data_IF_506460403348
#
_entry.id   IF_506460403348
#
_cell.length_a   1.000
_cell.length_b   1.000
_cell.length_c   1.000
_cell.angle_alpha   90.00
_cell.angle_beta   90.00
_cell.angle_gamma   90.00
#
_symmetry.space_group_name_H-M   'P 1'
#
loop_
_entity.id
_entity.type
_entity.pdbx_description
1 polymer ?
#
# COMPACT_ATOMS: atom_id res chain seq x y z
N UNK A 1 4.94 7.15 -22.64
CA UNK A 1 4.02 6.44 -22.50
C UNK A 1 4.28 5.82 -21.15
N UNK A 2 2.98 6.12 -20.44
CA UNK A 2 2.87 5.45 -18.61
C UNK A 2 2.63 4.16 -18.80
N UNK A 3 3.10 3.40 -17.82
CA UNK A 3 2.82 2.11 -17.09
C UNK A 3 2.44 2.09 -15.73
N UNK A 4 1.71 2.29 -15.14
CA UNK A 4 0.89 2.76 -14.28
C UNK A 4 -0.16 2.01 -13.97
N UNK A 5 -0.50 1.07 -13.12
CA UNK A 5 -1.59 0.69 -12.52
C UNK A 5 -1.65 0.88 -10.82
N UNK A 6 -3.13 1.00 -10.76
CA UNK A 6 -3.38 1.31 -9.62
C UNK A 6 -4.33 0.12 -8.56
N UNK A 7 -4.24 -0.20 -7.62
CA UNK A 7 -4.54 -1.71 -7.22
C UNK A 7 -4.68 -1.41 -5.67
N UNK A 8 -6.00 -1.88 -5.11
CA UNK A 8 -6.11 -1.63 -3.78
C UNK A 8 -6.13 -3.23 -2.88
N UNK A 9 -5.46 -3.66 -2.08
CA UNK A 9 -5.32 -4.15 -0.86
C UNK A 9 -5.86 -4.09 0.24
N UNK A 10 -6.63 -5.34 0.69
CA UNK A 10 -7.43 -4.92 1.74
C UNK A 10 -6.56 -5.78 3.23
N UNK A 11 -6.42 -5.25 3.88
CA UNK A 11 -5.47 -5.41 5.51
C UNK A 11 -6.53 -6.15 6.16
N UNK A 12 -6.48 -7.86 6.12
CA UNK A 12 -7.83 -8.10 6.92
C UNK A 12 -7.07 -8.43 8.78
N UNK A 13 -7.81 -9.03 9.19
CA UNK A 13 -6.65 -8.65 10.40
C UNK A 13 -5.93 -10.27 10.18
N UNK A 14 -5.74 -11.34 9.17
CA UNK A 14 -4.95 -12.10 9.57
C UNK A 14 -3.93 -11.63 8.41
N UNK A 15 -3.62 -10.20 7.93
CA UNK A 15 -3.20 -10.39 6.82
C UNK A 15 -1.34 -10.03 8.07
N UNK A 16 -0.20 -10.16 6.81
CA UNK A 16 0.80 -9.94 7.38
C UNK A 16 1.18 -9.27 7.94
N UNK A 17 0.15 -8.16 7.54
CA UNK A 17 1.01 -6.77 7.79
C UNK A 17 -0.06 -5.74 8.38
N UNK A 18 -1.03 -6.75 9.19
CA UNK A 18 -2.17 -6.04 10.23
C UNK A 18 -1.40 -5.52 11.31
N UNK A 19 -1.28 -4.27 11.57
CA UNK A 19 -0.91 -3.98 12.98
C UNK A 19 1.21 -3.64 12.63
N UNK A 20 1.37 -3.70 11.36
CA UNK A 20 2.69 -3.08 11.64
C UNK A 20 2.72 -1.47 10.45
N UNK A 21 3.81 -0.88 10.85
CA UNK A 21 3.63 0.47 10.03
C UNK A 21 4.57 -0.01 8.95
N UNK A 22 3.97 0.61 7.52
CA UNK A 22 5.00 0.90 6.93
C UNK A 22 6.47 0.62 6.59
N UNK A 23 6.98 1.33 7.75
CA UNK A 23 8.73 1.01 7.52
C UNK A 23 9.38 -0.46 7.76
N UNK A 24 7.96 -1.68 8.72
CA UNK A 24 8.57 -2.36 8.73
C UNK A 24 7.78 -3.47 7.86
N UNK A 25 7.24 -3.01 6.62
CA UNK A 25 6.75 -4.61 5.84
C UNK A 25 7.39 -4.10 4.82
N UNK A 26 7.86 -5.21 3.49
CA UNK A 26 8.60 -5.24 2.59
C UNK A 26 7.33 -5.02 1.23
N UNK A 27 7.26 -3.89 0.75
CA UNK A 27 6.73 -3.92 -0.52
C UNK A 27 7.59 -3.92 -1.64
N UNK A 28 7.08 -4.35 -3.00
CA UNK A 28 7.81 -4.61 -4.14
C UNK A 28 8.37 -3.43 -4.80
N UNK A 29 9.48 -3.35 -5.25
CA UNK A 29 10.54 -2.55 -5.65
C UNK A 29 9.89 -1.02 -6.15
N UNK A 30 8.39 -1.89 -7.49
CA UNK A 30 8.11 -0.44 -8.43
C UNK A 30 6.83 -0.06 -7.53
N UNK A 31 6.96 -0.80 -6.57
CA UNK A 31 5.34 -0.03 -5.93
C UNK A 31 5.25 0.52 -4.84
N UNK A 32 4.49 1.60 -4.70
CA UNK A 32 4.10 2.24 -3.44
C UNK A 32 2.57 2.51 -3.42
N UNK A 33 2.59 2.82 -1.76
CA UNK A 33 1.44 2.62 -1.32
C UNK A 33 0.95 4.23 -0.82
N UNK A 34 0.04 4.70 -2.27
CA UNK A 34 0.05 5.83 -2.11
C UNK A 34 -1.58 6.55 -1.56
N UNK A 35 -2.14 5.77 -1.09
CA UNK A 35 -3.23 6.17 0.10
C UNK A 35 -3.68 4.82 1.26
N UNK A 36 -4.34 5.31 2.33
CA UNK A 36 -4.86 4.24 2.71
C UNK A 36 -6.90 4.82 3.06
N UNK A 37 -7.47 3.80 2.82
CA UNK A 37 -8.73 4.46 2.96
C UNK A 37 -8.96 3.73 4.08
N UNK A 38 -9.44 4.47 5.70
CA UNK A 38 -9.87 3.68 7.17
C UNK A 38 -10.83 4.30 7.35
N UNK A 39 -12.52 3.39 6.72
CA UNK A 39 -13.72 3.42 6.98
C UNK A 39 -14.09 4.85 6.11
N UNK A 40 -14.56 5.97 6.55
CA UNK A 40 -14.68 7.30 6.14
C UNK A 40 -13.29 8.20 5.68
N UNK A 41 -12.54 7.52 6.58
CA UNK A 41 -11.05 8.76 6.13
C UNK A 41 -10.26 8.20 5.36
N UNK A 42 -9.46 9.63 4.57
CA UNK A 42 -8.35 9.07 3.17
C UNK A 42 -7.24 9.37 4.38
N UNK A 43 -6.01 8.56 4.30
CA UNK A 43 -4.92 8.73 5.39
C UNK A 43 -3.85 8.82 4.08
N UNK A 44 -3.14 10.39 4.17
CA UNK A 44 -1.81 9.81 3.24
C UNK A 44 -0.97 9.43 4.35
N UNK A 45 -0.18 7.75 4.16
CA UNK A 45 0.51 7.34 4.95
C UNK A 45 2.28 8.02 4.33
N UNK A 46 2.79 7.93 6.25
CA UNK A 46 4.52 7.96 5.77
C UNK A 46 4.83 6.52 6.54
N UNK A 47 6.31 6.00 6.90
CA UNK A 47 6.64 5.25 7.49
C UNK A 47 6.61 5.01 8.63
N UNK A 48 5.77 5.64 9.43
CA UNK A 48 5.14 5.43 11.08
C UNK A 48 3.65 5.05 10.86
N UNK A 49 3.60 5.17 9.91
CA UNK A 49 1.54 5.11 9.90
C UNK A 49 1.48 3.23 9.71
N UNK A 50 0.92 3.35 10.81
CA UNK A 50 0.68 1.60 11.19
C UNK A 50 -0.97 0.89 10.52
N UNK A 51 -0.96 -0.19 10.09
CA UNK A 51 -2.06 -0.86 9.27
C UNK A 51 -2.55 -1.20 10.62
N UNK A 52 -4.19 -1.09 9.96
CA UNK A 52 -4.92 -1.66 10.92
C UNK A 52 -6.06 -2.51 10.23
N UNK A 53 -6.85 -3.61 10.93
CA UNK A 53 -7.81 -3.86 10.01
C UNK A 53 -8.86 -3.55 9.50
N UNK A 54 -8.94 -3.87 8.43
CA UNK A 54 -9.83 -3.24 7.26
C UNK A 54 -9.45 -2.03 6.50
N UNK A 55 -8.34 -1.50 6.81
CA UNK A 55 -7.72 -0.98 5.72
C UNK A 55 -7.75 -1.07 4.51
N UNK A 56 -8.42 -0.16 3.60
CA UNK A 56 -7.79 -0.69 2.02
C UNK A 56 -6.51 0.00 1.52
N UNK A 57 -5.54 -0.45 1.01
CA UNK A 57 -4.34 0.11 0.72
C UNK A 57 -4.51 0.12 -0.87
N UNK A 58 -4.42 1.62 -0.81
CA UNK A 58 -4.22 1.61 -2.66
C UNK A 58 -2.95 2.50 -2.87
N UNK A 59 -2.21 0.83 -4.01
CA UNK A 59 -0.82 1.14 -4.43
C UNK A 59 -0.70 1.34 -5.98
N UNK A 60 -0.01 2.23 -6.29
CA UNK A 60 0.61 2.46 -7.38
C UNK A 60 1.69 1.81 -7.54
N UNK A 61 1.69 0.94 -8.98
CA UNK A 61 2.26 0.22 -9.40
C UNK A 61 3.08 0.29 -10.77
N UNK A 62 4.17 0.60 -10.78
CA UNK A 62 4.91 0.53 -11.96
C UNK A 62 5.23 -0.72 -12.85
N UNK A 63 4.72 -0.59 -14.03
CA UNK A 63 4.90 -1.70 -14.96
C UNK A 63 6.54 -1.48 -15.92
N UNK A 64 7.11 -0.64 -15.91
CA UNK A 64 7.88 -0.50 -16.98
C UNK A 64 8.97 -1.29 -16.21
N UNK A 65 9.38 -1.71 -15.18
CA UNK A 65 10.72 -2.45 -14.61
C UNK A 65 11.07 -2.93 -15.03
N UNK A 66 10.49 -3.93 -15.99
CA UNK A 66 10.84 -4.84 -16.47
C UNK A 66 11.80 -4.42 -18.05
N UNK A 67 11.22 -3.16 -18.03
CA UNK A 67 12.38 -2.44 -19.56
C UNK A 67 13.69 -2.31 -18.79
N UNK A 68 13.63 -2.24 -17.98
CA UNK A 68 15.54 -1.68 -17.20
C UNK A 68 16.28 -2.56 -17.50
#
# INVERSE_FOLDING_TARGET
>A
RENLSLQEVVVERSHKWCGRSLSEISVPRNCLIVMIKRGLDTIIPDGSTRLEAGDVLVAAQSNTAASA
#
